data_IF_420516088740
#
_entry.id   IF_420516088740
#
_cell.length_a   1.000
_cell.length_b   1.000
_cell.length_c   1.000
_cell.angle_alpha   90.00
_cell.angle_beta   90.00
_cell.angle_gamma   90.00
#
_symmetry.space_group_name_H-M   'P 1'
#
loop_
_entity.id
_entity.type
_entity.pdbx_description
1 polymer ?
#
# COMPACT_ATOMS: atom_id res chain seq x y z
N UNK A 1 5.54 16.22 22.61
CA UNK A 1 4.68 15.76 21.76
C UNK A 1 5.74 14.78 21.09
N UNK A 2 5.25 13.46 21.37
CA UNK A 2 6.40 12.48 20.36
C UNK A 2 5.58 12.56 18.90
N UNK A 3 6.44 12.96 17.90
CA UNK A 3 5.74 12.99 16.76
C UNK A 3 5.06 11.29 16.91
N UNK A 4 3.91 10.93 16.27
CA UNK A 4 3.25 9.95 16.13
C UNK A 4 3.99 9.56 14.39
N UNK A 5 5.39 8.49 14.87
CA UNK A 5 6.49 8.00 13.65
C UNK A 5 5.26 6.43 12.75
N UNK A 6 4.31 6.90 13.42
CA UNK A 6 4.02 4.86 13.16
C UNK A 6 3.09 5.63 11.55
N UNK A 7 3.06 4.77 10.68
CA UNK A 7 2.69 4.82 9.23
C UNK A 7 0.92 3.77 8.94
N UNK A 8 0.47 4.15 8.17
CA UNK A 8 -0.17 3.46 7.32
C UNK A 8 0.47 2.13 6.42
N UNK A 9 0.03 1.55 6.92
CA UNK A 9 0.66 -0.10 5.78
C UNK A 9 -0.40 -0.19 4.16
N UNK A 10 0.10 0.07 2.93
CA UNK A 10 -0.94 -0.50 1.80
C UNK A 10 0.20 -1.90 1.11
N UNK A 11 -0.99 -2.67 1.08
CA UNK A 11 -0.57 -3.59 -0.25
C UNK A 11 -1.64 -3.83 -0.94
N UNK A 12 -1.45 -3.41 -2.03
CA UNK A 12 -1.90 -3.17 -3.65
C UNK A 12 -1.38 -3.38 -4.72
N UNK A 13 -2.58 -3.87 -5.69
CA UNK A 13 -2.68 -4.30 -6.94
C UNK A 13 -3.77 -3.64 -7.85
N UNK A 14 -3.00 -2.91 -8.54
CA UNK A 14 -4.40 -2.75 -9.96
C UNK A 14 -3.92 -2.24 -11.13
N UNK A 15 -4.90 -2.37 -12.26
CA UNK A 15 -4.44 -1.63 -13.54
C UNK A 15 -3.73 -0.66 -13.61
N UNK A 16 -3.21 -0.18 -14.49
CA UNK A 16 -2.23 1.29 -14.80
C UNK A 16 -3.40 2.71 -14.81
N UNK A 17 -4.83 2.29 -15.04
CA UNK A 17 -5.56 3.40 -15.29
C UNK A 17 -6.05 3.50 -13.99
N UNK A 18 -6.34 2.95 -13.16
CA UNK A 18 -6.89 2.81 -11.67
C UNK A 18 -5.99 3.55 -10.49
N UNK A 19 -4.71 3.70 -10.61
CA UNK A 19 -3.47 4.32 -10.47
C UNK A 19 -4.03 5.39 -9.39
N UNK A 20 -4.30 6.41 -10.47
CA UNK A 20 -4.35 7.90 -10.14
C UNK A 20 -5.54 7.67 -9.17
N UNK A 21 -6.49 7.15 -8.78
CA UNK A 21 -7.64 7.19 -8.07
C UNK A 21 -7.41 6.44 -6.86
N UNK A 22 -7.21 4.89 -6.94
CA UNK A 22 -6.24 4.31 -5.98
C UNK A 22 -5.27 5.26 -4.97
N UNK A 23 -4.17 6.46 -5.47
CA UNK A 23 -3.72 6.76 -4.48
C UNK A 23 -4.41 7.86 -3.79
N UNK A 24 -5.39 8.98 -4.56
CA UNK A 24 -6.25 9.46 -3.92
C UNK A 24 -6.96 9.11 -2.87
N UNK A 25 -7.63 7.52 -3.01
CA UNK A 25 -7.76 7.25 -2.06
C UNK A 25 -7.21 6.93 -1.06
N UNK A 26 -6.08 6.54 -1.25
CA UNK A 26 -5.18 5.73 0.11
C UNK A 26 -4.66 7.23 0.55
N UNK A 27 -4.61 8.34 0.15
CA UNK A 27 -4.69 9.61 1.33
C UNK A 27 -5.38 9.79 2.08
N UNK A 28 -6.23 9.84 1.06
CA UNK A 28 -7.32 10.11 1.90
C UNK A 28 -7.67 9.31 3.21
N UNK A 29 -7.30 7.76 3.28
CA UNK A 29 -7.62 6.98 4.15
C UNK A 29 -5.97 7.43 5.50
N UNK A 30 -4.81 7.50 4.45
CA UNK A 30 -4.20 8.26 5.24
C UNK A 30 -4.47 9.30 6.95
N UNK A 31 -4.83 10.41 6.39
CA UNK A 31 -5.87 11.43 6.86
C UNK A 31 -6.60 10.90 7.82
N UNK A 32 -7.70 9.99 7.70
CA UNK A 32 -8.90 9.29 8.44
C UNK A 32 -8.69 8.72 9.05
N UNK A 33 -6.97 7.86 9.13
CA UNK A 33 -6.19 7.27 10.06
C UNK A 33 -5.53 7.79 10.78
N UNK A 34 -5.71 9.73 10.97
CA UNK A 34 -5.06 10.59 11.61
C UNK A 34 -3.11 10.08 11.49
N UNK A 35 -2.54 9.52 10.64
CA UNK A 35 -1.65 9.42 9.92
C UNK A 35 -0.75 10.32 9.47
N UNK A 36 0.49 10.59 9.36
CA UNK A 36 1.06 11.45 8.43
C UNK A 36 2.08 11.10 7.26
N UNK A 37 2.12 9.55 7.54
CA UNK A 37 2.85 8.87 6.89
C UNK A 37 2.34 7.79 6.29
N UNK A 38 2.77 7.29 5.07
CA UNK A 38 2.37 5.47 4.24
C UNK A 38 3.52 5.27 3.42
N UNK A 39 2.82 3.55 3.98
CA UNK A 39 3.77 2.63 3.26
C UNK A 39 3.40 1.86 2.26
N UNK A 40 3.50 2.04 0.77
CA UNK A 40 3.10 1.50 0.24
C UNK A 40 3.45 0.42 -1.13
N UNK A 41 3.30 -0.99 -0.45
CA UNK A 41 3.45 -2.48 -1.51
C UNK A 41 2.30 -1.95 -3.11
N UNK A 42 2.83 -1.82 -3.74
CA UNK A 42 2.42 -1.72 -5.47
C UNK A 42 2.90 -3.03 -5.97
N UNK A 43 2.24 -4.12 -6.10
CA UNK A 43 2.39 -5.33 -7.01
C UNK A 43 1.93 -5.21 -8.14
N UNK A 44 2.82 -5.24 -9.31
CA UNK A 44 2.97 -4.72 -10.86
C UNK A 44 4.00 -5.29 -11.88
N UNK A 45 3.89 -5.08 -13.01
CA UNK A 45 4.44 -5.56 -13.76
C UNK A 45 5.62 -4.26 -14.32
N UNK A 46 4.88 -3.12 -14.03
CA UNK A 46 4.93 -1.54 -13.78
C UNK A 46 6.78 -1.25 -13.25
N UNK A 47 7.34 -1.05 -14.21
CA UNK A 47 8.75 -0.06 -13.69
C UNK A 47 8.00 1.36 -12.67
N UNK A 48 9.29 1.63 -11.52
CA UNK A 48 8.87 2.46 -10.61
C UNK A 48 8.46 3.58 -11.67
N UNK A 49 8.98 4.44 -12.50
CA UNK A 49 8.97 5.64 -13.53
C UNK A 49 7.79 5.44 -13.76
N UNK A 50 7.34 4.02 -14.61
CA UNK A 50 5.74 4.44 -15.22
C UNK A 50 4.79 4.38 -14.01
N UNK A 51 5.31 3.41 -12.54
CA UNK A 51 4.19 4.12 -11.76
C UNK A 51 4.33 5.41 -11.57
N UNK A 52 5.11 6.50 -10.98
CA UNK A 52 4.95 7.45 -10.93
C UNK A 52 4.61 8.62 -11.69
N UNK A 53 4.62 7.90 -12.95
CA UNK A 53 3.93 8.55 -14.13
C UNK A 53 2.18 8.45 -14.46
N UNK A 54 1.48 7.66 -13.73
CA UNK A 54 0.25 7.80 -13.56
C UNK A 54 -0.12 7.89 -12.25
N UNK A 55 0.68 7.93 -10.92
CA UNK A 55 0.20 8.45 -9.97
C UNK A 55 0.53 9.84 -9.66
N UNK A 56 0.98 10.64 -10.77
CA UNK A 56 2.05 11.82 -10.45
C UNK A 56 0.99 12.93 -10.12
N UNK A 57 0.06 13.05 -10.45
CA UNK A 57 -0.98 14.25 -9.77
C UNK A 57 -1.52 14.27 -8.51
N UNK A 58 -1.84 12.93 -8.45
CA UNK A 58 -2.38 12.48 -6.82
C UNK A 58 -0.90 12.57 -5.98
N UNK A 59 0.08 12.23 -6.55
CA UNK A 59 1.16 12.52 -5.26
C UNK A 59 1.23 14.13 -5.13
N UNK A 60 1.16 15.25 -6.07
CA UNK A 60 1.48 16.26 -5.86
C UNK A 60 0.03 16.67 -5.21
N UNK A 61 -1.22 16.48 -5.21
CA UNK A 61 -1.78 16.91 -4.62
C UNK A 61 -2.21 16.65 -2.74
N UNK A 62 -0.54 15.42 -2.65
CA UNK A 62 -0.93 15.55 -1.66
C UNK A 62 0.97 15.44 -0.84
N UNK A 63 1.14 16.22 -1.25
CA UNK A 63 2.94 16.45 -0.91
C UNK A 63 2.96 16.81 0.75
N UNK A 64 2.00 17.06 1.40
CA UNK A 64 2.11 16.89 2.69
C UNK A 64 1.95 15.86 3.57
N UNK A 65 1.99 14.97 2.77
CA UNK A 65 2.27 13.62 3.18
C UNK A 65 3.46 12.71 2.61
N UNK A 66 3.62 11.94 3.78
CA UNK A 66 5.25 11.60 3.81
C UNK A 66 4.69 10.03 3.12
N UNK A 67 5.60 9.63 2.15
CA UNK A 67 4.32 8.20 1.46
C UNK A 67 6.32 7.90 0.92
N UNK A 68 6.22 6.38 0.95
CA UNK A 68 7.54 5.42 0.33
C UNK A 68 6.94 4.60 -0.15
N UNK A 69 7.19 4.39 -1.40
CA UNK A 69 6.74 3.50 -2.66
C UNK A 69 7.60 2.52 -3.18
N UNK A 70 7.25 1.10 -2.70
CA UNK A 70 7.52 0.01 -3.33
C UNK A 70 6.77 -0.61 -4.46
N UNK A 71 7.90 -0.87 -5.64
CA UNK A 71 6.80 -1.87 -6.84
C UNK A 71 7.60 -3.44 -6.63
N UNK A 72 6.54 -3.83 -6.84
CA UNK A 72 7.06 -5.45 -6.44
C UNK A 72 6.61 -6.12 -8.05
N UNK A 73 7.55 -6.62 -8.78
CA UNK A 73 7.03 -7.60 -9.83
C UNK A 73 6.33 -8.65 -9.08
N UNK A 74 5.41 -9.64 -9.31
CA UNK A 74 4.77 -10.96 -8.89
C UNK A 74 5.87 -11.77 -8.41
N UNK A 75 6.73 -12.38 -9.23
CA UNK A 75 7.97 -13.11 -8.40
C UNK A 75 8.77 -12.37 -7.53
N UNK A 76 8.65 -11.26 -7.15
CA UNK A 76 9.25 -10.64 -6.05
C UNK A 76 8.61 -10.69 -4.62
N UNK A 77 7.04 -11.42 -4.95
CA UNK A 77 6.50 -11.09 -3.39
C UNK A 77 6.67 -11.65 -2.30
N UNK A 78 7.79 -12.86 -2.24
CA UNK A 78 8.63 -13.14 -1.34
C UNK A 78 9.47 -12.04 -0.34
N UNK A 79 10.21 -11.28 -0.98
CA UNK A 79 11.03 -10.24 -0.62
C UNK A 79 10.29 -8.86 -0.10
N UNK A 80 9.14 -9.02 -0.98
CA UNK A 80 7.70 -7.69 -0.29
C UNK A 80 7.31 -8.24 1.04
N UNK A 81 7.13 -9.83 1.52
CA UNK A 81 6.71 -9.88 2.36
C UNK A 81 7.62 -9.68 3.34
N UNK A 82 8.75 -9.95 3.55
CA UNK A 82 10.35 -9.80 4.31
C UNK A 82 10.18 -8.10 4.86
N UNK A 83 9.62 -7.11 4.23
CA UNK A 83 9.40 -5.78 4.34
C UNK A 83 8.49 -5.60 5.28
N UNK A 84 7.72 -6.33 4.40
CA UNK A 84 6.27 -6.46 5.27
C UNK A 84 6.49 -6.67 7.14
N UNK A 85 6.75 -7.55 6.90
CA UNK A 85 7.65 -7.90 8.86
C UNK A 85 8.34 -7.23 9.31
N UNK A 86 9.46 -6.83 8.65
CA UNK A 86 10.19 -5.92 9.20
C UNK A 86 9.99 -4.80 9.42
N UNK A 87 8.77 -4.10 8.92
CA UNK A 87 8.17 -2.69 9.16
C UNK A 87 6.98 -2.76 10.41
N UNK A 88 6.43 -4.13 10.49
CA UNK A 88 5.21 -4.36 11.33
C UNK A 88 4.88 -3.25 12.72
N UNK A 89 6.08 -3.73 13.03
CA UNK A 89 6.09 -3.10 14.55
C UNK A 89 5.89 -1.50 14.62
N UNK A 90 6.01 -0.54 13.74
CA UNK A 90 5.78 0.21 13.44
C UNK A 90 4.39 1.32 12.38
N UNK A 91 3.74 -0.36 12.11
CA UNK A 91 2.65 0.10 11.34
C UNK A 91 1.22 0.88 12.61
N UNK A 92 0.23 1.48 12.15
CA UNK A 92 -0.83 1.85 12.59
C UNK A 92 -1.99 1.06 12.09
N UNK A 93 -1.59 0.60 10.83
CA UNK A 93 -2.99 -0.10 10.86
C UNK A 93 -2.63 -0.66 9.04
N UNK A 94 -3.20 -1.48 8.29
CA UNK A 94 -2.86 -2.72 6.84
C UNK A 94 -4.19 -1.91 5.93
N UNK A 95 -4.26 -1.44 4.73
CA UNK A 95 -5.26 -1.68 4.15
C UNK A 95 -4.96 -2.40 2.81
N UNK A 96 -5.59 -2.85 2.48
CA UNK A 96 -5.75 -3.89 1.50
C UNK A 96 -6.37 -3.55 -0.16
N UNK A 97 -5.46 -3.00 -1.10
CA UNK A 97 -6.68 -2.35 -2.21
C UNK A 97 -6.05 -3.25 -3.43
N UNK A 98 -7.25 -3.59 -4.71
CA UNK A 98 -7.31 -4.22 -5.56
C UNK A 98 -8.55 -4.21 -6.54
N UNK A 99 -8.25 -3.73 -7.89
CA UNK A 99 -9.69 -3.91 -8.65
C UNK A 99 -9.62 -5.65 -9.07
N UNK A 100 -10.96 -5.75 -9.67
CA UNK A 100 -11.54 -7.49 -9.91
C UNK A 100 -10.52 -8.31 -10.73
N UNK A 101 -8.94 -7.40 -11.67
CA UNK A 101 -8.40 -8.78 -12.23
C UNK A 101 -6.83 -8.73 -11.42
N UNK A 102 -6.83 -8.00 -10.71
CA UNK A 102 -5.58 -8.51 -9.52
C UNK A 102 -6.15 -8.82 -7.95
N UNK A 103 -7.36 -9.02 -7.89
CA UNK A 103 -7.61 -10.01 -6.85
C UNK A 103 -7.27 -11.12 -6.37
N UNK A 104 -6.80 -12.44 -6.96
CA UNK A 104 -6.38 -13.47 -6.89
C UNK A 104 -4.77 -13.12 -6.51
N UNK A 105 -4.05 -11.88 -6.28
CA UNK A 105 -2.39 -11.82 -6.81
C UNK A 105 -2.78 -11.66 -4.77
N UNK A 106 -3.64 -10.49 -4.44
CA UNK A 106 -3.58 -10.19 -3.29
C UNK A 106 -4.07 -11.23 -2.40
N UNK A 107 -5.40 -12.16 -2.92
CA UNK A 107 -5.77 -13.31 -1.49
C UNK A 107 -4.57 -14.39 -1.71
N UNK A 108 -3.70 -14.33 -2.60
CA UNK A 108 -2.19 -15.18 -2.44
C UNK A 108 -1.21 -15.00 -1.46
N UNK A 109 -0.98 -13.30 -1.59
CA UNK A 109 0.09 -12.98 -0.53
C UNK A 109 -0.91 -12.89 0.89
N UNK A 110 -2.04 -12.78 0.74
CA UNK A 110 -2.62 -12.60 2.23
C UNK A 110 -2.89 -14.17 2.94
N UNK A 111 -2.89 -15.53 1.93
CA UNK A 111 -2.24 -16.18 2.88
C UNK A 111 -0.74 -16.59 3.23
N UNK A 112 -0.15 -15.63 2.66
CA UNK A 112 1.57 -16.18 3.43
C UNK A 112 1.59 -14.94 4.61
N UNK A 113 0.80 -13.78 4.79
CA UNK A 113 0.83 -12.42 5.55
C UNK A 113 0.42 -13.59 6.90
N UNK A 114 1.79 -13.22 8.06
CA UNK A 114 1.04 -13.83 9.45
C UNK A 114 -0.16 -13.25 9.98
N UNK A 115 -1.11 -13.83 10.56
CA UNK A 115 -2.00 -13.49 11.48
C UNK A 115 -2.07 -12.55 12.41
N UNK A 116 -0.55 -11.88 13.04
CA UNK A 116 -0.97 -10.52 13.92
C UNK A 116 -0.53 -10.04 12.63
N UNK A 117 0.15 -9.47 11.53
CA UNK A 117 0.21 -8.42 10.54
C UNK A 117 -1.54 -8.36 10.12
N UNK A 118 -2.21 -9.60 10.01
CA UNK A 118 -3.49 -9.35 9.52
C UNK A 118 -4.49 -9.05 10.65
N UNK A 119 -4.41 -9.12 11.85
CA UNK A 119 -5.12 -8.22 12.49
C UNK A 119 -5.48 -7.19 12.62
N UNK A 120 -4.08 -6.27 11.83
CA UNK A 120 -4.35 -5.01 12.08
C UNK A 120 -4.65 -4.25 10.37
N UNK A 121 -5.58 -5.47 9.61
CA UNK A 121 -6.16 -4.78 8.78
C UNK A 121 -7.64 -4.26 9.20
N UNK A 122 -7.28 -2.45 8.81
CA UNK A 122 -8.38 -1.69 9.65
C UNK A 122 -9.12 -1.98 7.85
N UNK A 123 -9.09 -2.01 6.93
CA UNK A 123 -10.06 -1.82 5.65
C UNK A 123 -9.29 -2.73 4.58
N UNK A 124 -10.18 -3.04 3.97
CA UNK A 124 -10.15 -4.34 2.93
C UNK A 124 -11.14 -4.09 1.44
N UNK A 125 -10.24 -3.28 0.81
CA UNK A 125 -10.68 -2.75 -0.57
C UNK A 125 -10.51 -3.59 -1.96
N UNK A 126 -10.18 -5.13 -1.38
CA UNK A 126 -10.36 -6.19 -2.47
C UNK A 126 -11.27 -7.37 -2.43
N UNK A 127 -12.15 -7.52 -0.85
CA UNK A 127 -13.02 -8.28 -1.14
C UNK A 127 -14.48 -8.14 -1.80
#
# INVERSE_FOLDING_TARGET
MQADSKFLMIISSTSPEDIPEFIKKMFKECRLSNSKKLILHFISELSYPEFIQYARESLLDNIDLGVYIYTWKKEDTEQMLRKVIETKDSMKGLILYCDDNNKVIIEKIMQKIPNSIKANIIKDYCK
#
